data_IF_792725065916
#
_entry.id   IF_792725065916
#
_cell.length_a   1.000
_cell.length_b   1.000
_cell.length_c   1.000
_cell.angle_alpha   90.00
_cell.angle_beta   90.00
_cell.angle_gamma   90.00
#
_symmetry.space_group_name_H-M   'P 1'
#
loop_
_entity.id
_entity.type
_entity.pdbx_description
1 polymer ?
#
# COMPACT_ATOMS: atom_id res chain seq x y z
N UNK A 1 2.52 -1.68 -12.75
CA UNK A 1 3.07 -0.39 -11.87
C UNK A 1 3.28 -0.91 -10.47
N UNK A 2 3.72 -0.20 -9.86
CA UNK A 2 4.58 -0.46 -8.73
C UNK A 2 4.23 0.29 -7.08
N UNK A 3 3.61 -0.42 -6.06
CA UNK A 3 3.69 0.35 -4.90
C UNK A 3 4.60 -0.19 -3.61
N UNK A 4 5.18 0.25 -3.28
CA UNK A 4 5.89 0.42 -1.79
C UNK A 4 5.38 -0.15 -0.61
N UNK A 5 5.43 -0.73 -0.02
CA UNK A 5 5.29 -0.61 1.64
C UNK A 5 6.09 0.43 2.27
N UNK A 6 5.26 1.30 3.19
CA UNK A 6 5.23 2.19 4.37
C UNK A 6 6.12 1.39 5.27
N UNK A 7 6.02 0.23 6.29
CA UNK A 7 6.59 0.19 7.15
C UNK A 7 8.23 -0.91 6.74
N UNK A 8 8.00 -1.01 5.60
CA UNK A 8 9.73 -2.16 5.20
C UNK A 8 9.66 -1.75 3.64
N UNK A 9 11.13 -2.29 3.04
CA UNK A 9 11.55 -2.02 1.71
C UNK A 9 10.74 -2.91 0.77
N UNK A 10 9.78 -3.67 1.26
CA UNK A 10 9.32 -4.68 0.18
C UNK A 10 8.47 -3.67 -1.08
N UNK A 11 8.75 -4.07 -2.22
CA UNK A 11 7.57 -3.30 -3.37
C UNK A 11 6.99 -4.50 -4.34
N UNK A 12 5.69 -4.63 -3.74
CA UNK A 12 4.67 -4.59 -4.76
C UNK A 12 4.81 -4.54 -6.38
N UNK A 13 4.83 -5.62 -6.99
CA UNK A 13 5.16 -4.86 -8.49
C UNK A 13 3.71 -5.90 -9.45
N UNK A 14 3.09 -5.12 -9.67
CA UNK A 14 2.06 -5.65 -10.94
C UNK A 14 1.45 -4.85 -11.85
N UNK A 15 0.66 -5.77 -12.88
CA UNK A 15 0.53 -5.32 -14.41
C UNK A 15 -0.22 -4.03 -13.90
N UNK A 16 -1.09 -4.18 -13.34
CA UNK A 16 -2.04 -2.53 -12.76
C UNK A 16 -1.87 -2.61 -11.26
N UNK A 17 -2.11 -0.93 -10.50
CA UNK A 17 -2.85 -0.61 -9.57
C UNK A 17 -3.54 -1.86 -8.72
N UNK A 18 -4.39 -2.38 -8.96
CA UNK A 18 -5.06 -3.79 -8.19
C UNK A 18 -4.14 -4.76 -8.03
N UNK A 19 -3.48 -5.15 -9.20
CA UNK A 19 -2.69 -6.12 -8.87
C UNK A 19 -1.47 -6.04 -8.03
N UNK A 20 -1.14 -4.88 -7.59
CA UNK A 20 0.19 -4.27 -7.06
C UNK A 20 -0.45 -4.40 -5.98
N UNK A 21 -1.85 -3.69 -5.26
CA UNK A 21 -2.13 -3.71 -3.90
C UNK A 21 -2.48 -5.00 -3.64
N UNK A 22 -3.16 -6.10 -4.24
CA UNK A 22 -3.43 -7.04 -3.74
C UNK A 22 -1.76 -7.86 -3.46
N UNK A 23 -0.99 -7.59 -3.52
CA UNK A 23 0.66 -8.28 -2.97
C UNK A 23 1.02 -7.48 -2.34
N UNK A 24 0.89 -6.08 -2.48
CA UNK A 24 0.86 -5.34 -1.40
C UNK A 24 0.19 -5.90 0.16
N UNK A 25 -1.13 -5.63 -0.06
CA UNK A 25 -2.01 -6.84 0.81
C UNK A 25 -1.65 -7.72 1.29
N UNK A 26 -1.40 -9.21 0.80
CA UNK A 26 -0.86 -9.96 0.89
C UNK A 26 0.46 -9.97 2.09
N UNK A 27 1.46 -9.11 1.33
CA UNK A 27 2.59 -9.16 2.13
C UNK A 27 2.49 -8.14 3.34
N UNK A 28 1.78 -7.29 3.55
CA UNK A 28 1.31 -6.10 4.73
C UNK A 28 0.79 -7.20 5.73
N UNK A 29 -0.50 -8.52 5.03
CA UNK A 29 -1.06 -9.32 6.61
C UNK A 29 0.59 -10.22 6.95
N UNK A 30 0.82 -10.98 6.06
CA UNK A 30 1.91 -12.36 6.38
C UNK A 30 3.38 -11.59 7.21
N UNK A 31 3.78 -10.46 6.53
CA UNK A 31 5.01 -9.82 7.16
C UNK A 31 4.84 -8.70 8.34
N UNK A 32 3.92 -7.99 8.38
CA UNK A 32 3.60 -7.37 9.27
C UNK A 32 2.21 -7.62 10.31
N UNK A 33 1.62 -8.64 9.75
CA UNK A 33 0.16 -9.35 10.49
C UNK A 33 -0.88 -8.45 10.54
N UNK A 34 -0.61 -7.64 9.49
CA UNK A 34 -1.52 -6.36 9.26
C UNK A 34 -2.88 -6.87 8.75
N UNK A 35 -3.91 -6.67 9.82
CA UNK A 35 -5.41 -7.39 9.22
C UNK A 35 -5.98 -6.41 7.94
N UNK A 36 -7.06 -6.85 7.26
CA UNK A 36 -8.07 -6.01 6.39
C UNK A 36 -7.99 -4.62 6.50
N UNK A 37 -8.73 -4.21 8.08
CA UNK A 37 -8.63 -3.11 8.08
C UNK A 37 -7.52 -1.84 8.53
N UNK A 38 -6.55 -2.42 8.70
CA UNK A 38 -5.13 -1.47 9.04
C UNK A 38 -4.62 -1.50 7.90
N UNK A 39 -4.62 -1.99 6.98
CA UNK A 39 -4.07 -2.37 5.66
C UNK A 39 -5.03 -1.05 4.76
N UNK A 40 -6.12 -1.22 4.99
CA UNK A 40 -7.35 -0.20 4.05
C UNK A 40 -6.69 1.09 4.58
N UNK A 41 -6.87 1.52 6.16
CA UNK A 41 -6.89 2.81 6.97
C UNK A 41 -5.42 2.75 6.20
N UNK A 42 -4.06 2.16 6.41
CA UNK A 42 -3.15 2.75 5.77
C UNK A 42 -2.88 3.12 4.34
N UNK A 43 -3.70 2.32 3.54
CA UNK A 43 -3.63 2.49 1.96
C UNK A 43 -4.35 3.97 1.78
N UNK A 44 -5.65 4.39 2.20
CA UNK A 44 -5.91 5.50 2.88
C UNK A 44 -5.15 6.98 3.36
N UNK A 45 -4.46 6.88 4.39
CA UNK A 45 -3.48 7.83 4.84
C UNK A 45 -2.43 7.92 3.63
N UNK A 46 -1.78 7.01 3.13
CA UNK A 46 -0.52 6.58 1.55
C UNK A 46 -1.85 7.97 0.62
N UNK A 47 -3.06 7.61 0.05
CA UNK A 47 -3.20 8.19 -0.72
C UNK A 47 -4.02 9.75 -0.48
N UNK A 48 -4.39 9.88 0.90
CA UNK A 48 -4.07 11.38 1.23
C UNK A 48 -3.32 12.16 1.09
N UNK A 49 -2.18 11.47 1.83
CA UNK A 49 -0.74 12.18 1.62
C UNK A 49 -0.23 12.70 0.45
N UNK A 50 -0.48 11.84 -0.20
CA UNK A 50 -0.14 12.12 -1.65
C UNK A 50 -1.32 12.75 -2.74
N UNK A 51 -2.82 12.98 -2.23
CA UNK A 51 -3.05 14.10 -2.62
C UNK A 51 -2.89 15.47 -2.16
N UNK A 52 -2.17 16.05 -0.79
CA UNK A 52 -1.47 17.05 0.08
C UNK A 52 -0.72 17.45 -0.51
N UNK A 53 0.48 16.43 -1.05
CA UNK A 53 1.54 17.05 -1.86
C UNK A 53 0.89 17.48 -3.19
N UNK A 54 0.36 17.33 -3.98
CA UNK A 54 0.17 17.46 -5.00
C UNK A 54 -1.28 18.41 -5.31
N UNK A 55 -1.52 19.13 -4.36
CA UNK A 55 -2.52 20.29 -4.08
C UNK A 55 -2.08 21.81 -4.01
N UNK A 56 -0.45 21.94 -4.44
CA UNK A 56 -0.23 23.55 -4.46
C UNK A 56 -0.03 23.87 -6.23
#
# INVERSE_FOLDING_TARGET
MELQCPKCDYVAMGADEAEAQEKLREHAQSAHGMDESGFNKMLSDMKHKISELFGR
#
